data_IF_322287598478
#
_entry.id   IF_322287598478
#
_cell.length_a   1.000
_cell.length_b   1.000
_cell.length_c   1.000
_cell.angle_alpha   90.00
_cell.angle_beta   90.00
_cell.angle_gamma   90.00
#
_symmetry.space_group_name_H-M   'P 1'
#
loop_
_entity.id
_entity.type
_entity.pdbx_description
1 polymer ?
#
# COMPACT_ATOMS: atom_id res chain seq x y z
N UNK A 1 1.22 -13.78 15.05
CA UNK A 1 0.08 -13.12 14.74
C UNK A 1 -1.21 -13.92 15.00
N UNK A 2 -2.31 -13.63 15.33
CA UNK A 2 -3.61 -13.83 15.24
C UNK A 2 -4.04 -13.86 13.54
N UNK A 3 -4.40 -14.32 12.96
CA UNK A 3 -5.50 -13.73 11.76
C UNK A 3 -6.19 -12.64 11.64
N UNK A 4 -5.87 -11.69 10.86
CA UNK A 4 -7.18 -10.53 10.80
C UNK A 4 -8.71 -10.98 10.41
N UNK A 5 -9.17 -10.80 10.94
CA UNK A 5 -10.60 -11.39 10.67
C UNK A 5 -11.00 -10.74 9.73
N UNK A 6 -11.85 -11.40 8.70
CA UNK A 6 -12.54 -11.48 7.67
C UNK A 6 -14.30 -10.94 7.85
N UNK A 7 -14.71 -9.98 6.93
CA UNK A 7 -16.08 -9.54 6.61
C UNK A 7 -16.04 -9.82 5.21
N UNK A 8 -16.87 -10.70 4.71
CA UNK A 8 -17.78 -11.10 4.16
C UNK A 8 -18.74 -10.65 3.53
N UNK A 9 -18.82 -9.22 2.80
CA UNK A 9 -19.93 -8.68 2.77
C UNK A 9 -20.96 -8.85 1.20
N UNK A 10 -20.58 -10.05 0.45
CA UNK A 10 -21.52 -10.93 -0.60
C UNK A 10 -22.38 -12.00 -0.15
N UNK A 11 -22.26 -12.17 1.57
CA UNK A 11 -23.61 -12.51 2.06
C UNK A 11 -24.10 -11.44 2.49
N UNK A 12 -24.17 -10.75 2.53
CA UNK A 12 -24.71 -9.68 3.26
C UNK A 12 -25.45 -9.10 2.37
N UNK A 13 -27.01 -8.61 2.82
CA UNK A 13 -27.91 -8.11 1.75
C UNK A 13 -27.29 -6.40 1.30
N UNK A 14 -27.40 -5.75 0.23
CA UNK A 14 -26.99 -4.58 -0.01
C UNK A 14 -26.97 -3.23 0.96
N UNK A 15 -28.31 -3.40 1.89
CA UNK A 15 -28.71 -1.84 2.46
C UNK A 15 -28.16 -2.29 3.43
N UNK A 16 -27.77 -3.44 4.15
CA UNK A 16 -27.17 -3.56 5.45
C UNK A 16 -25.59 -3.68 5.40
N UNK A 17 -24.59 -3.66 4.29
CA UNK A 17 -23.49 -3.99 3.76
C UNK A 17 -22.92 -2.74 4.77
N UNK A 18 -22.99 -1.34 4.54
CA UNK A 18 -21.89 -0.08 5.03
C UNK A 18 -22.67 -0.36 6.05
N UNK A 19 -23.64 -0.02 6.98
CA UNK A 19 -23.83 -0.27 8.30
C UNK A 19 -23.08 -1.28 9.28
N UNK A 20 -22.98 -2.19 8.81
CA UNK A 20 -22.15 -3.80 9.27
C UNK A 20 -20.58 -3.43 9.16
N UNK A 21 -19.99 -2.45 7.70
CA UNK A 21 -18.57 -2.58 7.87
C UNK A 21 -18.48 -1.30 8.66
N UNK A 22 -19.12 0.04 9.10
CA UNK A 22 -18.86 0.74 9.95
C UNK A 22 -19.20 0.44 11.34
N UNK A 23 -20.21 -0.24 11.93
CA UNK A 23 -19.89 -0.86 12.77
C UNK A 23 -18.76 -1.59 13.74
N UNK A 24 -18.72 -2.47 12.57
CA UNK A 24 -17.51 -3.30 12.65
C UNK A 24 -15.59 -2.26 12.86
N UNK A 25 -15.96 -1.29 11.91
CA UNK A 25 -14.94 -0.43 12.11
C UNK A 25 -14.82 0.19 13.54
N UNK A 26 -15.88 0.76 13.74
CA UNK A 26 -16.02 1.49 15.15
C UNK A 26 -15.33 0.59 16.54
N UNK A 27 -15.99 -0.42 15.88
CA UNK A 27 -15.58 -1.54 17.26
C UNK A 27 -14.29 -1.92 17.62
N UNK A 28 -13.40 -1.70 16.69
CA UNK A 28 -11.75 -2.15 16.27
C UNK A 28 -10.95 -1.10 17.61
N UNK A 29 -10.24 -1.87 18.22
CA UNK A 29 -8.93 -1.02 18.96
C UNK A 29 -8.26 0.16 17.62
N UNK A 30 -7.42 0.66 18.38
CA UNK A 30 -6.65 1.16 17.96
C UNK A 30 -5.63 -0.05 17.76
N UNK A 31 -4.82 0.43 16.02
CA UNK A 31 -3.92 -1.05 15.36
C UNK A 31 -5.10 -2.15 15.43
N UNK A 32 -5.84 -2.14 15.32
CA UNK A 32 -7.00 -3.20 15.08
C UNK A 32 -7.19 -3.12 13.58
N UNK A 33 -7.80 -4.59 13.22
CA UNK A 33 -8.20 -4.37 11.37
C UNK A 33 -9.03 -5.36 11.29
N UNK A 34 -9.57 -5.30 9.87
CA UNK A 34 -10.57 -6.44 9.62
C UNK A 34 -10.15 -6.27 8.13
N UNK A 35 -11.22 -7.53 7.18
CA UNK A 35 -10.37 -7.65 6.16
C UNK A 35 -11.77 -8.04 5.54
N UNK A 36 -11.97 -6.79 4.52
CA UNK A 36 -13.46 -6.61 3.60
C UNK A 36 -12.96 -7.47 2.58
N UNK A 37 -14.01 -8.31 2.35
CA UNK A 37 -14.07 -9.48 1.22
C UNK A 37 -15.46 -8.85 0.66
N UNK A 38 -15.04 -8.58 -1.26
CA UNK A 38 -16.13 -7.96 -2.02
C UNK A 38 -15.81 -8.94 -3.19
N UNK A 39 -16.51 -8.45 -4.02
CA UNK A 39 -17.03 -8.62 -5.67
C UNK A 39 -16.66 -7.53 -6.63
N UNK A 40 -16.56 -6.39 -5.98
CA UNK A 40 -15.44 -5.27 -6.42
C UNK A 40 -15.35 -4.54 -5.68
N UNK A 41 -14.18 -3.74 -6.33
CA UNK A 41 -13.32 -2.36 -6.03
C UNK A 41 -14.24 -1.52 -4.98
N UNK A 42 -14.32 -1.15 -3.73
CA UNK A 42 -15.34 -0.47 -3.14
C UNK A 42 -15.22 0.80 -2.74
N UNK A 43 -14.67 0.91 -3.74
CA UNK A 43 -14.61 3.05 -4.35
C UNK A 43 -15.66 3.81 -3.71
N UNK A 44 -17.04 3.28 -3.76
CA UNK A 44 -17.99 4.16 -2.99
C UNK A 44 -17.98 4.21 -1.27
N UNK A 45 -17.59 3.13 -0.66
CA UNK A 45 -17.06 2.81 0.60
C UNK A 45 -16.05 3.66 1.08
N UNK A 46 -14.74 3.79 0.12
CA UNK A 46 -13.48 4.46 0.78
C UNK A 46 -14.18 5.88 0.66
N UNK A 47 -14.54 6.35 -0.23
CA UNK A 47 -15.36 7.55 0.02
C UNK A 47 -16.14 8.01 1.54
N UNK A 48 -17.14 7.38 1.19
CA UNK A 48 -17.86 7.01 2.75
C UNK A 48 -17.07 7.11 3.57
N UNK A 49 -15.84 6.30 4.03
CA UNK A 49 -14.66 6.01 5.01
C UNK A 49 -13.71 7.70 4.96
N UNK A 50 -13.39 8.43 3.78
CA UNK A 50 -13.08 9.79 3.82
C UNK A 50 -13.66 10.92 4.75
N UNK A 51 -14.91 10.62 4.57
CA UNK A 51 -15.89 11.53 4.76
C UNK A 51 -16.36 11.44 6.46
N UNK A 52 -16.52 10.31 7.02
CA UNK A 52 -17.22 9.92 8.34
C UNK A 52 -16.14 10.00 9.29
N UNK A 53 -14.92 9.63 8.67
CA UNK A 53 -13.85 8.79 9.56
C UNK A 53 -12.46 9.36 9.27
N UNK A 54 -12.25 11.06 8.64
CA UNK A 54 -10.92 11.29 7.78
C UNK A 54 -9.96 11.10 8.90
N UNK A 55 -8.81 10.91 8.55
CA UNK A 55 -7.41 10.60 9.24
C UNK A 55 -7.49 9.24 9.81
N UNK A 56 -8.85 8.40 10.28
CA UNK A 56 -8.80 7.81 11.33
C UNK A 56 -9.06 6.01 10.78
N UNK A 57 -8.24 5.57 9.78
CA UNK A 57 -8.38 4.39 9.03
C UNK A 57 -7.03 4.62 8.05
N UNK A 58 -6.38 3.08 7.84
CA UNK A 58 -5.77 2.81 6.74
C UNK A 58 -6.56 1.66 5.82
N UNK A 59 -6.25 2.13 4.33
CA UNK A 59 -7.33 1.67 3.02
C UNK A 59 -6.07 0.39 2.73
N UNK A 60 -5.69 -0.62 3.09
CA UNK A 60 -4.65 -1.36 2.29
C UNK A 60 -5.50 -2.36 1.53
N UNK A 61 -5.19 -1.95 0.26
CA UNK A 61 -5.72 -3.25 -0.68
C UNK A 61 -4.73 -4.38 -1.03
N UNK A 62 -4.96 -5.83 -0.30
CA UNK A 62 -4.49 -6.99 -0.85
C UNK A 62 -4.76 -7.76 -1.66
N UNK A 63 -5.69 -8.17 -2.61
CA UNK A 63 -6.05 -8.11 -3.58
C UNK A 63 -7.22 -7.53 -4.35
N UNK A 64 -6.66 -8.16 -5.59
CA UNK A 64 -7.17 -6.68 -6.83
C UNK A 64 -8.12 -7.48 -8.09
N UNK A 65 -9.29 -7.81 -7.82
CA UNK A 65 -9.71 -8.62 -8.79
C UNK A 65 -9.26 -9.97 -9.82
N UNK A 66 -9.90 -10.07 -11.11
CA UNK A 66 -11.04 -10.00 -10.72
C UNK A 66 -12.71 -10.13 -10.42
N UNK A 67 -12.29 -11.04 -10.04
CA UNK A 67 -13.49 -11.99 -9.35
C UNK A 67 -13.25 -11.67 -7.31
N UNK A 68 -12.43 -11.43 -7.22
CA UNK A 68 -12.60 -11.55 -5.65
C UNK A 68 -11.47 -10.00 -5.59
N UNK A 69 -11.80 -9.01 -4.05
CA UNK A 69 -11.22 -7.98 -3.91
C UNK A 69 -11.30 -8.27 -2.55
N UNK A 70 -9.93 -7.92 -1.87
CA UNK A 70 -9.79 -7.78 -0.46
C UNK A 70 -9.05 -6.55 0.00
N UNK A 71 -9.66 -5.76 0.83
CA UNK A 71 -8.98 -4.67 1.67
C UNK A 71 -8.92 -4.68 3.08
N UNK A 72 -7.72 -4.75 3.50
CA UNK A 72 -7.57 -4.70 5.09
C UNK A 72 -7.78 -3.49 5.75
N UNK A 73 -9.07 -2.82 6.21
CA UNK A 73 -9.27 -1.73 6.91
C UNK A 73 -9.41 -2.02 8.01
N UNK A 74 -7.73 -0.95 8.35
CA UNK A 74 -7.42 -0.62 10.07
C UNK A 74 -7.85 0.55 10.62
N UNK A 75 -7.99 0.41 11.86
CA UNK A 75 -8.17 1.38 12.64
C UNK A 75 -6.80 2.36 13.36
N UNK A 76 -6.31 3.63 12.77
CA UNK A 76 -4.56 4.15 12.89
C UNK A 76 -4.81 4.21 14.74
N UNK A 77 -3.47 4.06 15.18
CA UNK A 77 -3.34 4.92 16.57
C UNK A 77 -3.39 6.46 16.72
N UNK A 78 -2.97 6.75 15.66
CA UNK A 78 -3.30 8.57 15.51
C UNK A 78 -4.87 9.15 15.11
N UNK A 79 -5.00 10.61 15.26
CA UNK A 79 -6.27 10.80 14.83
C UNK A 79 -5.82 11.89 14.69
N UNK A 80 -6.54 12.21 13.32
CA UNK A 80 -6.35 13.54 12.31
C UNK A 80 -5.84 13.26 10.72
N UNK A 81 -5.47 14.60 10.37
CA UNK A 81 -4.87 14.41 8.63
C UNK A 81 -3.96 13.94 9.24
N UNK A 82 -3.21 12.96 7.84
CA UNK A 82 -2.30 12.86 7.30
C UNK A 82 -0.89 13.94 6.66
N UNK A 83 0.08 14.02 6.90
CA UNK A 83 1.19 14.54 5.81
C UNK A 83 1.34 13.59 4.74
N UNK A 84 2.10 13.45 3.87
CA UNK A 84 2.90 12.53 2.62
C UNK A 84 3.70 11.58 3.50
N UNK A 85 4.35 12.48 4.24
CA UNK A 85 5.67 11.32 4.80
C UNK A 85 4.74 10.50 5.74
N UNK A 86 3.46 10.56 6.40
CA UNK A 86 2.78 9.97 7.54
C UNK A 86 2.10 8.90 6.99
N UNK A 87 2.12 8.91 5.74
CA UNK A 87 1.18 8.09 4.78
C UNK A 87 1.90 7.15 4.24
N UNK A 88 2.88 7.51 3.36
CA UNK A 88 3.53 6.44 2.68
C UNK A 88 5.00 5.94 3.38
N UNK A 89 5.19 6.35 4.42
CA UNK A 89 6.49 5.72 5.20
C UNK A 89 5.72 4.59 6.10
N UNK A 90 4.19 4.63 6.17
CA UNK A 90 3.15 4.02 7.05
C UNK A 90 2.94 2.66 6.09
N UNK A 91 3.29 3.26 4.71
CA UNK A 91 2.89 2.07 3.80
C UNK A 91 3.90 1.04 3.78
N UNK A 92 5.12 1.94 3.54
CA UNK A 92 6.55 1.53 3.66
C UNK A 92 6.72 0.09 4.56
N UNK A 93 6.31 0.44 6.29
CA UNK A 93 6.41 -0.46 7.05
C UNK A 93 5.61 -1.35 6.74
N UNK A 94 4.31 -1.39 6.20
CA UNK A 94 3.17 -2.92 5.76
C UNK A 94 4.37 -3.21 4.75
N UNK A 95 4.43 -2.59 4.11
CA UNK A 95 5.62 -3.31 2.21
C UNK A 95 5.98 -4.26 3.24
N UNK A 96 7.12 -4.18 3.85
CA UNK A 96 8.37 -3.93 4.02
C UNK A 96 8.23 -5.24 5.20
N UNK A 97 6.99 -5.74 5.86
CA UNK A 97 6.67 -6.78 6.58
C UNK A 97 6.65 -8.08 5.97
N UNK A 98 6.60 -8.04 4.36
CA UNK A 98 5.98 -8.82 3.93
C UNK A 98 6.78 -10.19 3.03
N UNK A 99 8.25 -9.40 2.70
CA UNK A 99 9.04 -9.78 2.38
C UNK A 99 9.76 -11.02 3.21
N UNK A 100 9.96 -10.66 5.03
CA UNK A 100 10.23 -11.87 5.74
C UNK A 100 9.77 -12.98 6.06
N UNK A 101 8.09 -12.62 5.94
CA UNK A 101 6.87 -13.55 5.97
C UNK A 101 6.57 -14.36 4.76
N UNK A 102 7.21 -13.72 3.36
CA UNK A 102 7.16 -15.05 2.22
C UNK A 102 8.55 -15.81 2.73
N UNK A 103 9.76 -15.50 2.71
CA UNK A 103 10.78 -16.07 3.54
C UNK A 103 10.52 -17.26 4.71
N UNK A 104 9.29 -16.37 6.10
CA UNK A 104 9.21 -17.55 6.62
C UNK A 104 8.97 -18.96 6.42
N UNK A 105 7.37 -18.27 5.80
CA UNK A 105 6.27 -19.46 5.14
C UNK A 105 7.08 -20.21 4.14
N UNK A 106 8.16 -19.83 3.25
CA UNK A 106 8.68 -20.97 2.26
C UNK A 106 9.49 -21.65 3.00
N UNK A 107 10.46 -21.23 4.07
CA UNK A 107 11.40 -21.46 5.00
C UNK A 107 10.60 -22.89 5.75
N UNK A 108 9.60 -22.69 5.76
CA UNK A 108 7.94 -23.83 6.62
C UNK A 108 7.65 -24.88 5.83
N UNK A 109 7.79 -24.35 4.75
CA UNK A 109 7.41 -25.34 3.23
C UNK A 109 5.85 -24.79 3.03
N UNK A 110 5.57 -24.12 3.82
CA UNK A 110 4.17 -23.42 3.55
C UNK A 110 3.88 -22.67 1.83
N UNK A 111 3.66 -23.24 0.64
CA UNK A 111 3.92 -22.55 -0.74
C UNK A 111 2.53 -21.88 -0.91
N UNK A 112 1.93 -22.53 -0.11
CA UNK A 112 0.14 -21.40 -0.96
C UNK A 112 0.36 -20.37 0.39
N UNK A 113 0.90 -20.61 1.39
CA UNK A 113 0.48 -19.12 2.23
C UNK A 113 2.01 -18.12 1.71
N UNK A 114 3.15 -18.45 0.77
CA UNK A 114 4.10 -18.16 0.40
C UNK A 114 3.74 -17.04 -0.94
N UNK A 115 2.91 -18.03 -1.67
CA UNK A 115 2.17 -17.62 -2.64
C UNK A 115 1.10 -16.47 -2.51
N UNK A 116 0.36 -17.00 -1.30
CA UNK A 116 -0.78 -15.53 -0.88
C UNK A 116 0.08 -14.35 -0.22
N UNK A 117 1.61 -13.91 0.31
CA UNK A 117 1.79 -13.27 0.85
C UNK A 117 2.40 -12.19 -0.05
N UNK A 118 3.23 -13.61 -1.51
CA UNK A 118 3.68 -12.63 -2.63
C UNK A 118 2.94 -11.96 -3.00
N UNK A 119 1.47 -12.16 -3.34
CA UNK A 119 0.33 -11.67 -4.25
C UNK A 119 0.18 -10.80 -3.43
N UNK A 120 0.03 -10.09 -2.19
CA UNK A 120 -0.41 -9.15 -1.59
C UNK A 120 1.50 -8.45 -1.36
N UNK A 121 2.25 -8.82 -1.82
CA UNK A 121 3.04 -7.90 -1.91
C UNK A 121 3.08 -7.24 -2.64
N UNK A 122 3.07 -8.19 -3.95
CA UNK A 122 2.92 -7.30 -5.26
C UNK A 122 2.05 -6.07 -5.64
N UNK A 123 0.56 -6.90 -5.26
CA UNK A 123 -0.44 -5.96 -5.07
C UNK A 123 -0.38 -4.83 -4.40
N UNK A 124 0.28 -4.55 -3.15
CA UNK A 124 0.49 -3.60 -2.46
C UNK A 124 2.03 -2.70 -2.90
N UNK A 125 2.58 -3.02 -3.07
CA UNK A 125 4.07 -2.80 -3.54
C UNK A 125 3.82 -1.77 -5.39
N UNK A 126 3.13 -2.44 -6.11
CA UNK A 126 3.06 -1.76 -7.29
C UNK A 126 1.73 -1.22 -7.24
N UNK A 127 0.95 -1.06 -6.25
CA UNK A 127 0.01 -0.10 -6.16
C UNK A 127 0.33 0.99 -5.80
N UNK A 128 1.58 0.63 -4.67
CA UNK A 128 2.47 2.41 -3.61
C UNK A 128 3.46 3.04 -5.53
N UNK A 129 3.93 2.49 -6.24
CA UNK A 129 4.96 3.16 -6.89
C UNK A 129 3.81 3.27 -7.91
N UNK A 130 2.35 3.27 -8.40
CA UNK A 130 1.72 3.50 -9.03
C UNK A 130 0.84 4.98 -8.85
N UNK A 131 0.57 4.93 -7.27
CA UNK A 131 0.20 6.08 -6.30
C UNK A 131 1.76 7.16 -6.37
N UNK A 132 2.57 6.75 -6.60
CA UNK A 132 4.21 7.63 -6.79
C UNK A 132 4.02 8.08 -7.95
N UNK A 133 3.75 7.52 -8.76
CA UNK A 133 4.21 8.08 -10.27
C UNK A 133 3.32 8.87 -10.93
N UNK A 134 1.96 8.64 -10.43
CA UNK A 134 0.56 9.10 -11.14
C UNK A 134 0.16 10.68 -10.66
N UNK A 135 0.41 10.18 -8.89
CA UNK A 135 -0.32 11.60 -8.27
C UNK A 135 1.04 12.19 -7.49
N UNK A 136 2.20 11.30 -6.61
CA UNK A 136 2.77 12.18 -5.89
C UNK A 136 4.07 13.01 -6.65
N UNK A 137 4.82 12.52 -7.97
CA UNK A 137 5.68 12.66 -8.16
C UNK A 137 5.04 14.02 -9.42
N UNK A 138 4.04 14.04 -9.84
CA UNK A 138 3.56 14.90 -10.51
C UNK A 138 3.16 16.67 -9.81
N UNK A 139 2.86 16.25 -8.30
CA UNK A 139 2.82 17.08 -7.55
C UNK A 139 3.98 17.81 -7.07
N UNK A 140 4.83 16.87 -6.76
CA UNK A 140 6.25 17.34 -6.15
C UNK A 140 7.12 18.01 -6.99
N UNK A 141 7.09 17.41 -8.43
CA UNK A 141 7.74 18.08 -9.78
C UNK A 141 6.87 19.98 -9.97
N UNK A 142 5.66 19.59 -9.70
CA UNK A 142 5.08 21.70 -10.12
C UNK A 142 5.64 22.11 -8.55
N UNK A 143 5.74 21.53 -7.33
CA UNK A 143 5.36 22.41 -6.21
C UNK A 143 6.94 22.69 -5.96
N UNK A 144 8.09 22.51 -6.43
CA UNK A 144 9.46 22.07 -5.96
C UNK A 144 9.96 23.02 -6.94
N UNK A 145 9.52 22.95 -8.35
CA UNK A 145 10.41 23.01 -9.40
C UNK A 145 12.28 22.43 -9.63
N UNK A 146 12.24 21.14 -8.75
CA UNK A 146 13.17 20.62 -9.15
C UNK A 146 13.50 19.79 -10.55
N UNK A 147 12.43 20.19 -11.54
CA UNK A 147 12.65 18.86 -13.16
C UNK A 147 13.49 20.47 -13.70
N UNK A 148 14.91 20.11 -13.95
CA UNK A 148 15.79 21.15 -14.60
C UNK A 148 15.77 20.29 -15.92
N UNK A 149 15.53 20.77 -16.98
CA UNK A 149 15.78 20.03 -18.07
C UNK A 149 15.50 19.00 -18.64
N UNK A 150 14.46 18.55 -17.84
CA UNK A 150 13.99 17.28 -18.21
C UNK A 150 14.87 15.90 -17.02
N UNK A 151 15.35 16.70 -16.44
CA UNK A 151 16.36 16.02 -15.08
C UNK A 151 15.65 16.58 -13.80
N UNK A 152 15.70 14.87 -13.19
CA UNK A 152 15.12 15.22 -11.65
C UNK A 152 15.18 13.96 -10.75
N UNK A 153 14.68 14.38 -9.57
CA UNK A 153 15.08 13.17 -8.63
C UNK A 153 14.25 11.58 -8.92
N UNK A 154 12.79 12.52 -9.38
CA UNK A 154 12.08 11.43 -9.98
C UNK A 154 11.89 10.51 -11.25
N UNK A 155 12.85 11.04 -11.78
CA UNK A 155 13.52 10.44 -13.14
C UNK A 155 13.95 8.95 -12.79
N UNK A 156 15.43 9.40 -12.04
CA UNK A 156 16.06 8.34 -11.51
C UNK A 156 14.80 7.26 -10.68
N UNK A 157 14.26 7.61 -9.66
CA UNK A 157 12.85 6.66 -9.42
C UNK A 157 12.21 6.01 -10.20
N UNK A 158 11.73 6.80 -11.52
CA UNK A 158 10.96 5.69 -11.64
C UNK A 158 11.65 4.75 -12.38
N UNK A 159 12.88 4.99 -13.14
CA UNK A 159 13.93 3.98 -13.91
C UNK A 159 13.99 2.79 -12.58
N UNK A 160 14.11 2.84 -11.14
CA UNK A 160 14.06 1.79 -9.89
C UNK A 160 12.74 1.18 -9.89
N UNK A 161 11.42 2.11 -10.16
CA UNK A 161 10.21 1.35 -9.63
C UNK A 161 10.42 0.27 -11.14
N UNK A 162 11.24 0.43 -12.73
CA UNK A 162 10.92 -0.45 -13.52
C UNK A 162 11.26 -1.71 -13.15
N UNK A 163 12.86 -1.45 -12.02
CA UNK A 163 13.70 -2.77 -11.54
C UNK A 163 12.88 -3.56 -10.51
N UNK A 164 12.01 -2.83 -9.17
CA UNK A 164 11.56 -2.79 -8.24
C UNK A 164 10.53 -4.08 -8.61
N UNK A 165 9.47 -3.30 -9.81
CA UNK A 165 8.76 -4.54 -10.66
C UNK A 165 9.13 -5.72 -11.39
N UNK A 166 10.31 -5.34 -11.89
CA UNK A 166 10.71 -6.60 -12.38
C UNK A 166 11.66 -7.89 -11.21
N UNK A 167 12.23 -7.38 -10.19
CA UNK A 167 12.14 -8.80 -9.06
C UNK A 167 11.14 -8.86 -8.83
N UNK A 168 9.67 -8.30 -8.32
CA UNK A 168 8.49 -8.76 -8.44
C UNK A 168 8.05 -9.92 -9.50
N UNK A 169 7.91 -9.43 -10.51
CA UNK A 169 7.79 -10.39 -11.50
C UNK A 169 8.18 -12.52 -11.31
N UNK A 170 10.25 -11.65 -11.62
CA UNK A 170 10.87 -12.65 -11.40
C UNK A 170 10.72 -13.82 -9.59
N UNK A 171 10.29 -12.82 -8.52
CA UNK A 171 9.96 -13.72 -7.72
C UNK A 171 8.08 -14.45 -7.74
N UNK A 172 7.85 -14.03 -8.70
CA UNK A 172 6.13 -14.63 -9.06
C UNK A 172 6.55 -15.97 -9.80
N UNK A 173 7.53 -15.52 -11.01
CA UNK A 173 7.42 -16.39 -11.67
C UNK A 173 8.31 -18.01 -11.25
N UNK A 174 9.36 -17.48 -10.16
CA UNK A 174 10.24 -18.62 -9.35
C UNK A 174 9.02 -19.43 -8.44
N UNK A 175 8.56 -18.35 -7.79
CA UNK A 175 7.35 -19.57 -6.89
C UNK A 175 6.48 -19.74 -7.50
N UNK A 176 6.00 -20.13 -9.02
CA UNK A 176 5.22 -20.63 -10.02
C UNK A 176 6.13 -21.81 -10.55
N UNK A 177 7.42 -21.58 -10.21
CA UNK A 177 7.69 -22.74 -10.88
C UNK A 177 8.50 -23.85 -9.42
N UNK A 178 7.52 -23.01 -8.32
CA UNK A 178 8.59 -24.17 -6.76
C UNK A 178 10.12 -23.77 -6.99
N UNK A 179 10.57 -22.99 -7.64
CA UNK A 179 12.06 -22.60 -7.45
C UNK A 179 12.64 -21.25 -5.85
N UNK A 180 12.69 -21.92 -4.98
CA UNK A 180 12.51 -21.47 -3.56
C UNK A 180 14.11 -20.56 -3.13
N UNK A 181 15.18 -20.91 -4.31
CA UNK A 181 16.49 -20.21 -4.36
C UNK A 181 16.16 -19.08 -5.35
N UNK A 182 15.69 -19.28 -6.17
CA UNK A 182 15.74 -18.37 -7.05
C UNK A 182 14.51 -16.96 -6.61
N UNK A 183 13.30 -17.70 -5.91
CA UNK A 183 12.57 -16.55 -4.86
C UNK A 183 12.91 -15.69 -4.15
N UNK A 184 14.23 -16.47 -3.44
CA UNK A 184 14.86 -15.81 -2.02
C UNK A 184 15.85 -14.69 -2.81
N UNK A 185 16.88 -14.64 -3.93
CA UNK A 185 17.35 -14.51 -5.02
C UNK A 185 16.87 -13.09 -5.10
N UNK A 186 16.13 -13.19 -5.69
CA UNK A 186 14.80 -11.65 -6.38
C UNK A 186 14.67 -11.13 -5.26
N UNK A 187 14.11 -11.97 -4.15
CA UNK A 187 13.69 -10.84 -2.58
C UNK A 187 14.76 -9.71 -2.12
N UNK A 188 16.02 -10.42 -2.18
CA UNK A 188 16.92 -10.38 -1.53
C UNK A 188 17.83 -8.91 -2.09
N UNK A 189 17.59 -8.90 -3.82
CA UNK A 189 17.94 -7.89 -4.84
C UNK A 189 16.70 -6.66 -4.49
N UNK A 190 15.39 -7.44 -4.49
CA UNK A 190 14.47 -6.29 -3.98
C UNK A 190 14.68 -5.67 -3.05
N UNK A 191 14.87 -6.23 -2.13
CA UNK A 191 15.32 -5.65 -0.68
C UNK A 191 16.77 -5.12 -0.56
N UNK A 192 17.57 -5.05 -0.83
CA UNK A 192 18.56 -3.96 -1.50
C UNK A 192 17.99 -2.97 -2.36
N UNK A 193 17.46 -3.10 -3.38
CA UNK A 193 17.19 -1.83 -4.28
C UNK A 193 16.17 -0.94 -3.12
N UNK A 194 15.48 -1.27 -2.81
CA UNK A 194 14.49 -0.81 -1.76
C UNK A 194 14.81 -0.26 -0.72
N UNK A 195 16.02 -0.42 0.06
CA UNK A 195 16.40 0.32 1.25
C UNK A 195 17.36 1.81 0.77
N UNK A 196 17.67 1.30 -0.76
CA UNK A 196 18.57 2.79 -0.99
C UNK A 196 17.14 3.68 -1.63
N UNK A 197 16.22 2.84 -2.44
CA UNK A 197 14.88 4.02 -2.58
C UNK A 197 14.49 4.22 -1.79
N UNK A 198 13.92 3.93 -0.82
CA UNK A 198 13.09 4.28 0.16
C UNK A 198 13.73 5.48 0.91
N UNK A 199 14.70 5.35 0.90
CA UNK A 199 15.75 6.77 1.71
C UNK A 199 15.88 7.83 0.81
N UNK A 200 15.60 7.49 -0.71
CA UNK A 200 15.88 9.24 -1.34
C UNK A 200 14.26 9.48 -0.90
N UNK A 201 12.79 8.66 -0.85
CA UNK A 201 11.55 9.13 -0.76
C UNK A 201 11.61 9.97 0.84
N UNK A 202 11.53 9.25 1.88
CA UNK A 202 11.53 9.60 3.14
C UNK A 202 12.63 10.71 3.47
N UNK A 203 13.61 11.02 2.74
CA UNK A 203 14.72 12.20 2.82
C UNK A 203 14.54 12.84 2.41
N UNK A 204 13.96 13.29 0.90
CA UNK A 204 13.95 13.87 0.02
C UNK A 204 12.60 14.26 -0.70
N UNK A 205 11.71 13.26 -1.03
CA UNK A 205 10.65 13.43 -2.09
C UNK A 205 9.50 13.99 -1.16
N UNK A 206 9.44 12.73 -0.09
CA UNK A 206 8.18 13.45 0.87
C UNK A 206 8.01 14.36 2.06
N UNK A 207 9.63 14.38 2.42
CA UNK A 207 9.30 15.73 3.38
C UNK A 207 9.09 17.12 2.75
N UNK A 208 10.14 16.95 1.13
CA UNK A 208 9.90 19.05 0.17
C UNK A 208 8.67 18.59 -0.31
N UNK A 209 7.61 17.41 0.03
CA UNK A 209 6.47 17.40 -0.75
C UNK A 209 5.28 18.49 0.76
N UNK A 210 6.15 17.79 1.30
CA UNK A 210 5.21 18.47 2.52
C UNK A 210 5.30 19.75 2.94
N UNK A 211 6.79 20.16 2.84
CA UNK A 211 7.13 21.63 3.30
C UNK A 211 6.74 22.08 2.06
N UNK A 212 6.26 21.86 0.95
CA UNK A 212 5.88 22.57 -0.54
C UNK A 212 4.39 22.88 -0.13
N UNK A 213 3.74 21.81 0.31
CA UNK A 213 2.41 21.96 0.73
C UNK A 213 1.87 22.07 2.06
N UNK A 214 2.25 24.03 2.17
CA UNK A 214 2.18 24.62 3.56
C UNK A 214 1.35 24.68 4.31
N UNK A 215 0.03 24.37 3.67
CA UNK A 215 -1.35 23.94 4.44
C UNK A 215 -1.58 22.52 4.94
N UNK A 216 -1.94 22.34 5.96
CA UNK A 216 -2.76 20.86 6.54
C UNK A 216 -3.79 20.99 5.73
N UNK A 217 -4.45 21.79 5.24
CA UNK A 217 -5.50 21.01 4.08
C UNK A 217 -5.17 20.41 2.95
N UNK A 218 -4.17 20.80 2.46
CA UNK A 218 -3.46 20.93 1.11
C UNK A 218 -3.01 19.75 1.15
N UNK A 219 -2.19 19.15 2.37
CA UNK A 219 -1.13 17.54 2.25
C UNK A 219 -2.60 17.01 2.64
N UNK A 220 -3.81 16.83 3.68
CA UNK A 220 -4.54 15.82 3.71
C UNK A 220 -5.58 15.75 2.49
N UNK A 221 -5.53 16.58 1.49
CA UNK A 221 -6.20 16.53 0.25
C UNK A 221 -5.27 15.54 -0.90
N UNK A 222 -4.39 15.78 -0.58
CA UNK A 222 -3.56 15.19 -1.38
C UNK A 222 -3.63 13.54 -1.06
N UNK A 223 -3.10 13.16 0.59
CA UNK A 223 -3.26 11.97 0.51
C UNK A 223 -4.78 11.35 0.40
N UNK A 224 -6.28 12.28 0.60
CA UNK A 224 -6.90 11.48 0.56
C UNK A 224 -7.24 11.63 -0.95
N UNK A 225 -6.70 11.78 -2.42
CA UNK A 225 -6.32 11.36 -3.35
C UNK A 225 -5.89 10.38 -3.76
N UNK A 226 -4.26 10.25 -2.90
CA UNK A 226 -3.81 8.76 -3.01
C UNK A 226 -4.30 7.88 -2.25
N UNK A 227 -5.04 7.98 -1.79
CA UNK A 227 -6.24 6.67 -1.11
C UNK A 227 -6.97 6.28 -2.07
N UNK A 228 -7.67 7.29 -3.01
CA UNK A 228 -8.47 6.73 -3.67
C UNK A 228 -8.33 6.39 -5.32
N UNK A 229 -6.63 6.06 -5.42
CA UNK A 229 -5.90 5.52 -6.59
C UNK A 229 -6.93 3.74 -6.45
#
# INVERSE_FOLDING_TARGET
MPATPQLDVRTIPPPERHPKIFSAFDALKPGAAFILVNDHYPRPLLFQFQNQRPGRFDWNVLQFGPDLYRVEIRRREAEGPRTVSEYLESDHERIDAFVPAVNESLAAGALEDARQLLAQLWCGLDRHLDVEEEILFPVFEEKTNMMAHGRGPTVLMREEHVEIRRHLDEAAAALKAENVAAVNEALDELTALLASHNIKEERIIYPLTDQALKEEASRDALVRQMQLF
#
